data_IF_870511157767
#
_entry.id   IF_870511157767
#
_cell.length_a   1.000
_cell.length_b   1.000
_cell.length_c   1.000
_cell.angle_alpha   90.00
_cell.angle_beta   90.00
_cell.angle_gamma   90.00
#
_symmetry.space_group_name_H-M   'P 1'
#
loop_
_entity.id
_entity.type
_entity.pdbx_description
1 polymer ?
#
# COMPACT_ATOMS: atom_id res chain seq x y z
N UNK A 1 -3.50 -12.66 50.80
CA UNK A 1 -4.60 -13.13 49.65
C UNK A 1 -4.36 -12.50 48.15
N UNK A 2 -4.10 -11.72 48.49
CA UNK A 2 -4.25 -10.26 47.39
C UNK A 2 -2.95 -10.14 46.47
N UNK A 3 -1.49 -10.70 47.47
CA UNK A 3 -0.23 -10.48 46.64
C UNK A 3 -0.30 -11.79 45.98
N UNK A 4 -0.37 -12.72 45.73
CA UNK A 4 -0.23 -14.35 45.11
C UNK A 4 -0.72 -13.66 43.55
N UNK A 5 -1.95 -13.04 43.43
CA UNK A 5 -1.98 -12.43 42.35
C UNK A 5 -1.38 -11.58 41.25
N UNK A 6 -0.73 -10.89 42.10
CA UNK A 6 -0.03 -9.93 41.59
C UNK A 6 1.81 -10.21 41.00
N UNK A 7 1.99 -11.50 40.90
CA UNK A 7 2.97 -12.60 40.38
C UNK A 7 2.52 -12.59 38.88
N UNK A 8 3.33 -12.33 38.19
CA UNK A 8 3.07 -11.58 36.57
C UNK A 8 2.75 -13.41 35.94
N UNK A 9 3.28 -14.40 36.50
CA UNK A 9 2.95 -15.94 35.38
C UNK A 9 1.76 -16.08 35.88
N UNK A 10 1.11 -15.37 37.24
CA UNK A 10 0.16 -16.28 37.97
C UNK A 10 -1.31 -15.61 37.45
N UNK A 11 -0.96 -14.47 37.11
CA UNK A 11 -2.09 -13.06 36.38
C UNK A 11 -2.04 -13.84 35.01
N UNK A 12 -0.70 -13.51 34.62
CA UNK A 12 -1.12 -14.15 32.86
C UNK A 12 -2.06 -15.31 32.53
N UNK A 13 -1.76 -16.41 33.36
CA UNK A 13 -2.49 -17.60 33.09
C UNK A 13 -3.53 -17.66 33.98
N UNK A 14 -4.14 -17.15 34.74
CA UNK A 14 -5.86 -17.03 35.45
C UNK A 14 -7.11 -16.27 34.88
N UNK A 15 -5.98 -15.21 34.22
CA UNK A 15 -6.93 -13.83 34.30
C UNK A 15 -6.48 -13.70 32.42
N UNK A 16 -5.24 -12.92 32.58
CA UNK A 16 -5.21 -12.60 31.10
C UNK A 16 -5.02 -13.06 29.35
N UNK A 17 -4.58 -14.90 29.86
CA UNK A 17 -4.97 -15.64 28.40
C UNK A 17 -6.39 -16.28 28.45
N UNK A 18 -7.07 -16.14 29.43
CA UNK A 18 -8.56 -16.94 29.02
C UNK A 18 -9.18 -15.43 28.45
N UNK A 19 -9.07 -14.20 29.16
CA UNK A 19 -9.73 -13.01 28.35
C UNK A 19 -8.99 -13.12 27.43
N UNK A 20 -7.63 -12.64 26.84
CA UNK A 20 -7.35 -12.55 25.37
C UNK A 20 -8.00 -13.45 24.22
N UNK A 21 -8.13 -15.47 24.74
CA UNK A 21 -8.95 -15.72 24.12
C UNK A 21 -9.91 -15.58 23.53
N UNK A 22 -11.16 -15.10 25.22
CA UNK A 22 -12.40 -14.84 24.85
C UNK A 22 -12.59 -13.74 23.89
N UNK A 23 -12.05 -12.67 23.86
CA UNK A 23 -11.67 -11.25 23.17
C UNK A 23 -10.87 -11.65 21.30
N UNK A 24 -10.28 -12.43 21.34
CA UNK A 24 -9.93 -12.89 20.17
C UNK A 24 -10.97 -13.64 19.18
N UNK A 25 -11.75 -14.33 19.64
CA UNK A 25 -13.19 -14.66 19.17
C UNK A 25 -14.05 -13.52 18.57
N UNK A 26 -13.96 -12.47 19.42
CA UNK A 26 -15.31 -11.18 19.26
C UNK A 26 -14.72 -10.55 17.88
N UNK A 27 -12.97 -10.64 17.94
CA UNK A 27 -12.19 -9.79 16.79
C UNK A 27 -13.05 -10.12 15.66
N UNK A 28 -13.43 -8.70 14.92
CA UNK A 28 -13.33 -9.53 13.53
C UNK A 28 -12.04 -9.99 12.70
N UNK A 29 -12.38 -10.26 11.45
CA UNK A 29 -11.52 -10.69 11.00
C UNK A 29 -11.12 -9.58 9.81
N UNK A 30 -9.58 -9.09 9.92
CA UNK A 30 -9.10 -7.73 9.90
C UNK A 30 -9.80 -7.59 7.93
N UNK A 31 -10.48 -6.70 7.27
CA UNK A 31 -10.71 -6.59 5.99
C UNK A 31 -9.56 -6.75 5.31
N UNK A 32 -10.13 -7.37 4.20
CA UNK A 32 -8.59 -6.93 3.20
C UNK A 32 -8.23 -6.01 3.14
N UNK A 33 -8.91 -4.46 3.31
CA UNK A 33 -8.75 -3.26 2.50
C UNK A 33 -8.01 -2.69 3.98
N UNK A 34 -8.20 -2.92 4.95
CA UNK A 34 -7.54 -2.89 6.07
C UNK A 34 -6.20 -3.55 6.04
N UNK A 35 -6.01 -4.85 6.12
CA UNK A 35 -4.90 -5.28 5.81
C UNK A 35 -3.72 -4.52 5.03
N UNK A 36 -4.62 -4.11 3.65
CA UNK A 36 -3.66 -3.42 2.51
C UNK A 36 -3.69 -1.75 3.31
N UNK A 37 -4.59 -1.56 3.85
CA UNK A 37 -3.93 -0.22 4.46
C UNK A 37 -2.59 -0.20 5.67
N UNK A 38 -2.76 -1.39 6.53
CA UNK A 38 -1.67 -1.52 7.44
C UNK A 38 -0.71 -1.51 6.48
N UNK A 39 -0.47 -2.92 5.54
CA UNK A 39 0.20 -2.80 5.04
C UNK A 39 1.43 -2.15 3.83
N UNK A 40 0.64 -1.21 3.45
CA UNK A 40 0.86 0.16 3.10
C UNK A 40 1.66 1.13 3.97
N UNK A 41 1.53 0.80 5.00
CA UNK A 41 2.25 1.47 6.61
C UNK A 41 3.73 0.96 7.16
N UNK A 42 3.94 0.20 6.02
CA UNK A 42 5.11 -0.63 6.21
C UNK A 42 5.83 0.42 5.89
N UNK A 43 6.84 1.39 7.49
CA UNK A 43 8.12 1.78 7.12
C UNK A 43 9.60 1.44 6.32
N UNK A 44 9.69 1.31 4.77
CA UNK A 44 10.35 -0.01 4.13
C UNK A 44 12.03 0.55 4.18
N UNK A 45 12.38 1.35 3.34
CA UNK A 45 13.74 2.21 3.50
C UNK A 45 13.96 3.55 4.39
N UNK A 46 12.89 4.07 4.62
CA UNK A 46 12.28 5.44 5.82
C UNK A 46 12.94 4.54 7.09
N UNK A 47 12.20 3.66 7.26
CA UNK A 47 12.36 3.10 8.47
C UNK A 47 13.52 2.74 9.55
N UNK A 48 14.70 1.83 8.08
CA UNK A 48 15.95 1.67 8.55
C UNK A 48 16.59 2.80 8.35
N UNK A 49 16.29 4.49 7.65
CA UNK A 49 17.18 5.69 7.89
C UNK A 49 17.01 6.36 9.20
N UNK A 50 15.64 6.32 9.34
CA UNK A 50 15.46 6.93 10.88
C UNK A 50 15.93 6.06 12.29
N UNK A 51 16.24 4.79 11.87
CA UNK A 51 16.34 4.09 12.83
C UNK A 51 17.91 4.38 13.98
N UNK A 52 18.36 5.87 13.53
CA UNK A 52 19.69 6.04 14.19
C UNK A 52 20.85 5.21 13.92
N UNK A 53 20.76 3.76 13.33
CA UNK A 53 22.07 3.10 13.18
C UNK A 53 21.70 2.32 12.08
N UNK A 54 21.50 3.23 11.08
CA UNK A 54 21.30 2.30 9.29
C UNK A 54 22.04 1.32 9.09
N UNK A 55 21.04 -0.30 8.43
CA UNK A 55 21.79 -1.17 8.31
C UNK A 55 21.83 -1.03 6.45
N UNK A 56 23.15 -0.29 5.99
CA UNK A 56 23.01 0.28 4.68
C UNK A 56 23.51 -0.99 3.60
N UNK A 57 24.43 -1.88 4.52
CA UNK A 57 24.21 -3.37 3.09
C UNK A 57 22.39 -3.43 2.70
N UNK A 58 21.75 -3.37 3.76
CA UNK A 58 20.46 -3.58 3.40
C UNK A 58 19.29 -2.69 1.99
N UNK A 59 19.85 -1.05 2.54
CA UNK A 59 19.45 -0.23 2.02
C UNK A 59 19.68 -0.41 0.19
N UNK A 60 21.59 -0.67 -0.12
CA UNK A 60 21.98 -0.80 -0.97
C UNK A 60 21.90 -2.10 -2.31
N UNK A 61 21.18 -3.16 -1.53
CA UNK A 61 20.67 -4.61 -1.67
C UNK A 61 19.68 -4.10 -2.60
N UNK A 62 18.97 -3.20 -2.10
CA UNK A 62 17.76 -2.99 -2.76
C UNK A 62 18.18 -3.01 -4.43
N UNK A 63 17.02 -3.73 -4.66
CA UNK A 63 16.74 -4.08 -6.49
C UNK A 63 16.50 -3.09 -7.01
N UNK A 64 16.71 -2.57 -8.16
CA UNK A 64 16.61 -1.61 -9.21
C UNK A 64 15.41 -1.96 -9.94
N UNK A 65 13.83 -1.04 -9.38
CA UNK A 65 12.96 -1.54 -10.09
C UNK A 65 13.06 -1.88 -11.57
N UNK A 66 12.79 -2.35 -12.38
CA UNK A 66 12.86 -2.74 -13.47
C UNK A 66 11.54 -3.03 -14.32
N UNK A 67 10.86 -2.60 -15.21
CA UNK A 67 9.63 -2.58 -15.78
C UNK A 67 9.66 -3.87 -16.29
N UNK A 68 8.72 -4.52 -16.19
CA UNK A 68 8.12 -5.63 -17.11
C UNK A 68 8.21 -5.74 -18.53
N UNK A 69 8.39 -6.85 -19.35
CA UNK A 69 8.34 -6.41 -21.15
C UNK A 69 6.83 -5.68 -21.19
N UNK A 70 5.84 -5.81 -20.50
CA UNK A 70 4.74 -5.76 -20.87
C UNK A 70 4.16 -4.25 -20.47
N UNK A 71 4.65 -4.03 -19.28
CA UNK A 71 4.78 -2.86 -18.68
C UNK A 71 5.37 -1.19 -19.27
N UNK A 72 6.18 -1.80 -20.03
CA UNK A 72 7.41 -0.93 -21.17
C UNK A 72 6.13 -0.74 -22.40
N UNK A 73 5.85 -2.03 -22.71
CA UNK A 73 5.53 -2.11 -23.87
C UNK A 73 3.86 -1.08 -23.71
N UNK A 74 3.73 -1.18 -22.61
CA UNK A 74 2.07 -0.54 -22.44
C UNK A 74 2.78 1.22 -22.40
N UNK A 75 3.48 1.59 -21.72
CA UNK A 75 4.30 2.67 -21.85
C UNK A 75 4.49 3.47 -22.55
N UNK A 76 5.81 2.43 -24.05
CA UNK A 76 6.04 2.77 -25.39
C UNK A 76 5.02 2.80 -26.26
N UNK A 77 4.02 2.39 -26.13
CA UNK A 77 2.75 2.33 -26.99
C UNK A 77 1.13 3.06 -26.65
N UNK A 78 0.39 2.62 -25.97
CA UNK A 78 -0.86 3.65 -25.23
C UNK A 78 -0.84 4.37 -24.36
N UNK A 79 -0.07 4.61 -23.89
CA UNK A 79 0.59 6.02 -23.24
C UNK A 79 1.05 6.93 -23.60
N UNK A 80 1.82 6.50 -24.86
CA UNK A 80 2.80 8.02 -26.00
C UNK A 80 1.22 8.31 -26.77
N UNK A 81 0.87 7.32 -27.28
CA UNK A 81 -0.58 7.48 -28.03
C UNK A 81 -1.58 8.27 -27.39
N UNK A 82 -1.35 8.17 -26.32
CA UNK A 82 -2.58 9.25 -25.27
C UNK A 82 -1.78 10.53 -25.57
N UNK A 83 -0.33 10.58 -25.07
CA UNK A 83 0.15 11.46 -24.90
C UNK A 83 -0.16 12.59 -26.32
N UNK A 84 0.05 12.14 -27.23
CA UNK A 84 -0.09 12.66 -28.29
C UNK A 84 -1.66 13.36 -28.86
N UNK A 85 -2.39 12.30 -28.29
CA UNK A 85 -3.72 13.06 -28.15
C UNK A 85 -4.38 14.04 -27.41
N UNK A 86 -3.88 14.96 -26.44
CA UNK A 86 -3.48 15.52 -25.34
C UNK A 86 -3.29 16.39 -26.06
N UNK A 87 -4.36 17.66 -25.54
CA UNK A 87 -3.89 19.08 -25.76
C UNK A 87 -4.40 19.92 -24.48
N UNK A 88 -3.28 20.07 -23.42
CA UNK A 88 -3.59 20.52 -21.82
C UNK A 88 -4.28 21.86 -22.09
N UNK A 89 -3.92 22.83 -22.63
CA UNK A 89 -5.03 24.12 -22.61
C UNK A 89 -6.10 24.00 -23.18
N UNK A 90 -6.44 23.27 -24.49
CA UNK A 90 -7.91 22.82 -24.63
C UNK A 90 -8.76 22.17 -23.83
N UNK A 91 -8.33 21.02 -23.03
CA UNK A 91 -8.62 20.43 -22.09
C UNK A 91 -9.12 21.12 -21.37
N UNK A 92 -8.13 21.53 -20.41
CA UNK A 92 -8.11 22.39 -19.10
C UNK A 92 -8.85 24.18 -19.14
N UNK A 93 -8.59 24.86 -20.44
CA UNK A 93 -9.36 26.23 -20.29
C UNK A 93 -10.36 26.54 -21.42
N UNK A 94 -10.59 25.82 -22.51
CA UNK A 94 -12.04 25.91 -23.16
C UNK A 94 -12.94 24.36 -23.07
N UNK A 95 -12.36 23.28 -23.00
CA UNK A 95 -13.30 22.01 -22.86
C UNK A 95 -14.19 22.13 -21.49
N UNK A 96 -12.81 21.91 -20.41
CA UNK A 96 -12.99 22.31 -19.22
C UNK A 96 -13.39 20.36 -19.03
N UNK A 97 -12.92 19.52 -20.00
CA UNK A 97 -12.95 18.27 -19.61
C UNK A 97 -12.20 17.49 -21.00
N UNK A 98 -12.11 16.26 -20.94
CA UNK A 98 -11.78 15.05 -21.75
C UNK A 98 -12.90 15.24 -22.91
N UNK A 99 -12.05 15.26 -24.60
CA UNK A 99 -12.90 14.68 -25.18
C UNK A 99 -13.52 13.53 -25.02
N UNK A 100 -15.14 13.39 -25.52
CA UNK A 100 -15.33 11.84 -25.68
C UNK A 100 -14.24 10.64 -26.64
N UNK A 101 -13.22 10.88 -27.80
CA UNK A 101 -12.41 9.98 -28.37
C UNK A 101 -11.46 9.56 -26.84
N UNK A 102 -10.68 10.46 -26.46
CA UNK A 102 -9.74 10.27 -25.57
C UNK A 102 -10.41 9.44 -24.05
N UNK A 103 -11.40 9.76 -24.07
CA UNK A 103 -12.25 8.96 -23.31
C UNK A 103 -12.49 7.08 -23.43
N UNK A 104 -12.74 7.82 -24.86
CA UNK A 104 -12.98 5.72 -24.90
C UNK A 104 -11.99 5.35 -25.24
N UNK A 105 -10.70 5.94 -25.93
CA UNK A 105 -9.26 5.63 -26.20
C UNK A 105 -8.91 4.99 -24.51
N UNK A 106 -9.38 5.43 -23.49
CA UNK A 106 -8.73 5.10 -22.31
C UNK A 106 -9.56 3.78 -21.80
N UNK A 107 -10.67 3.71 -21.94
CA UNK A 107 -11.56 2.63 -21.61
C UNK A 107 -11.07 1.74 -22.42
N UNK A 108 -10.74 1.43 -24.00
CA UNK A 108 -10.57 0.59 -24.61
C UNK A 108 -9.02 0.20 -24.31
N UNK A 109 -8.12 0.69 -23.84
CA UNK A 109 -7.06 0.51 -23.97
C UNK A 109 -6.23 0.22 -22.13
N UNK A 110 -7.75 -0.15 -21.54
CA UNK A 110 -7.80 -0.23 -19.80
C UNK A 110 -6.84 0.65 -19.16
N UNK A 111 -6.98 1.98 -19.14
CA UNK A 111 -5.97 2.76 -18.28
C UNK A 111 -6.75 3.02 -16.81
N UNK A 112 -7.97 2.54 -16.72
CA UNK A 112 -8.91 1.82 -15.41
C UNK A 112 -9.61 0.60 -15.14
#
# INVERSE_FOLDING_TARGET
>A
MLVLINRTPIRKSLFTKPLLRAYRRVLPAMSTTEQEALAAGTVWWEGELFSGRPRWSKLLDIPKPELTQEERAFLSGPVEELCGMLDDWKITHEWADLPAEIWNFLKTNRFF
#
